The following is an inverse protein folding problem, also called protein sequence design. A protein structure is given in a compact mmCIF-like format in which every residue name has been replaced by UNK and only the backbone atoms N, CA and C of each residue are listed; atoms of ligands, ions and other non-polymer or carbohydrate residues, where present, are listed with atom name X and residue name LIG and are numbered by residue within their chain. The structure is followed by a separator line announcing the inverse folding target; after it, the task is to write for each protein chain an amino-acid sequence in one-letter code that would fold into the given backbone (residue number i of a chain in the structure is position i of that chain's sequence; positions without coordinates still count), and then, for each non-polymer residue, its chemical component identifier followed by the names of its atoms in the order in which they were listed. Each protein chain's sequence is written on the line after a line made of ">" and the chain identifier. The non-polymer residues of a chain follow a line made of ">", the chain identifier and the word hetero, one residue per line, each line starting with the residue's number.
data_IF_335908295498
#
_entry.id   IF_335908295498
#
_cell.length_a   1.000
_cell.length_b   1.000
_cell.length_c   1.000
_cell.angle_alpha   90.00
_cell.angle_beta   90.00
_cell.angle_gamma   90.00
#
_symmetry.space_group_name_H-M   'P 1'
#
loop_
_entity.id
_entity.type
_entity.pdbx_description
1 polymer ?
#
# COMPACT_ATOMS: atom_id res chain seq x y z
N UNK A 1 4.21 -1.39 21.18
CA UNK A 1 3.06 -0.83 20.77
C UNK A 1 2.57 -0.05 19.44
N UNK A 2 1.84 -0.60 18.81
CA UNK A 2 1.90 -0.15 17.10
C UNK A 2 0.61 0.11 17.08
N UNK A 3 0.81 2.02 16.71
CA UNK A 3 -0.69 2.60 16.52
C UNK A 3 -1.43 2.30 15.13
N UNK A 4 -2.48 2.44 15.38
CA UNK A 4 -3.42 2.39 13.76
C UNK A 4 -4.05 3.59 13.39
N UNK A 5 -4.37 4.09 12.53
CA UNK A 5 -5.19 4.94 12.00
C UNK A 5 -6.41 4.66 11.44
N UNK A 6 -7.33 5.00 12.36
CA UNK A 6 -8.62 4.45 11.96
C UNK A 6 -9.78 5.71 11.17
N UNK A 7 -10.19 5.77 10.22
CA UNK A 7 -11.34 6.90 9.78
C UNK A 7 -12.24 6.46 10.46
N UNK A 8 -12.45 8.11 11.14
CA UNK A 8 -13.74 8.35 11.79
C UNK A 8 -14.94 8.51 11.75
N UNK A 9 -15.34 8.72 10.45
CA UNK A 9 -16.73 8.78 9.17
C UNK A 9 -16.93 7.55 9.29
N UNK A 10 -15.79 6.68 8.61
CA UNK A 10 -16.43 4.98 8.38
C UNK A 10 -16.20 4.16 9.09
N UNK A 11 -15.53 4.16 10.15
CA UNK A 11 -14.25 3.52 11.05
C UNK A 11 -13.73 2.68 10.36
N UNK A 12 -13.43 3.12 9.28
CA UNK A 12 -12.50 2.03 8.18
C UNK A 12 -10.79 2.71 8.68
N UNK A 13 -9.98 1.06 8.76
CA UNK A 13 -8.50 1.45 8.91
C UNK A 13 -8.33 1.92 8.26
N UNK A 14 -7.14 2.63 7.86
CA UNK A 14 -6.36 3.21 6.76
C UNK A 14 -4.83 2.72 7.59
N UNK A 15 -4.23 2.27 5.87
CA UNK A 15 -2.39 2.04 6.22
C UNK A 15 -1.55 3.53 5.89
N UNK A 16 -0.78 3.71 6.56
CA UNK A 16 0.19 4.39 6.10
C UNK A 16 1.69 4.00 4.64
N UNK A 17 2.35 4.44 4.14
CA UNK A 17 3.05 4.18 3.18
C UNK A 17 3.74 2.79 3.89
N UNK A 18 4.31 2.99 5.15
CA UNK A 18 5.23 1.96 5.80
C UNK A 18 4.21 0.47 5.92
N UNK A 19 2.83 0.79 6.41
CA UNK A 19 1.88 -0.37 6.83
C UNK A 19 1.59 -0.87 5.09
N UNK A 20 1.46 -0.64 4.23
CA UNK A 20 0.76 -0.75 2.62
C UNK A 20 2.33 -1.40 2.55
N UNK A 21 3.26 -1.05 2.67
CA UNK A 21 5.14 -1.57 1.89
C UNK A 21 4.62 -3.25 2.77
N UNK A 22 4.56 -3.16 3.92
CA UNK A 22 4.75 -4.17 4.80
C UNK A 22 3.82 -5.37 4.06
N UNK A 23 2.30 -4.69 4.56
CA UNK A 23 1.48 -5.99 4.13
C UNK A 23 1.44 -6.31 2.49
N UNK A 24 2.46 -5.29 1.71
CA UNK A 24 2.63 -6.10 0.53
C UNK A 24 3.91 -7.17 0.24
N UNK A 25 4.60 -7.14 1.32
CA UNK A 25 5.81 -7.65 1.47
C UNK A 25 7.10 -6.68 0.74
N UNK A 26 7.00 -5.69 0.71
CA UNK A 26 7.44 -4.50 -0.22
C UNK A 26 8.23 -3.98 0.88
N UNK A 27 9.64 -3.17 0.89
CA UNK A 27 10.54 -2.27 1.25
C UNK A 27 9.28 -0.60 1.21
N UNK A 28 9.52 -0.13 1.70
CA UNK A 28 9.05 1.16 2.06
C UNK A 28 9.42 1.99 0.48
N UNK A 29 10.89 2.24 0.08
CA UNK A 29 11.36 2.68 -0.80
C UNK A 29 10.31 1.95 -2.36
N UNK A 30 10.80 0.58 -1.87
CA UNK A 30 10.01 0.20 -3.26
C UNK A 30 8.28 0.72 -3.69
N UNK A 31 7.58 0.29 -2.66
CA UNK A 31 6.09 1.07 -2.07
C UNK A 31 6.56 2.50 -2.94
N UNK A 32 7.03 3.65 -2.40
CA UNK A 32 7.07 4.74 -2.66
C UNK A 32 7.43 4.93 -4.49
N UNK A 33 7.95 4.33 -5.00
CA UNK A 33 8.61 4.19 -6.53
C UNK A 33 7.14 3.14 -7.19
N UNK A 34 6.21 2.60 -6.55
CA UNK A 34 4.97 2.54 -7.14
C UNK A 34 3.42 3.27 -6.97
N UNK A 35 3.86 4.23 -6.00
CA UNK A 35 2.80 5.04 -5.95
C UNK A 35 3.07 6.44 -6.68
N UNK A 36 3.99 6.64 -7.63
CA UNK A 36 3.90 7.50 -8.40
C UNK A 36 3.91 7.14 -9.96
N UNK A 37 3.29 5.92 -9.68
CA UNK A 37 3.50 5.05 -11.03
C UNK A 37 2.13 3.97 -11.60
N UNK A 38 1.51 3.04 -10.19
CA UNK A 38 0.78 2.31 -10.37
C UNK A 38 -0.05 1.75 -8.93
N UNK A 39 0.60 1.96 -8.12
CA UNK A 39 -0.30 2.01 -6.99
C UNK A 39 -1.24 3.04 -6.37
N UNK A 40 -2.70 2.42 -5.50
CA UNK A 40 -4.02 3.04 -6.00
C UNK A 40 -3.82 4.71 -5.10
N UNK A 41 -4.37 5.81 -5.44
CA UNK A 41 -3.75 7.02 -5.10
C UNK A 41 -4.40 7.27 -3.29
N UNK A 42 -3.96 7.88 -2.90
CA UNK A 42 -4.26 7.54 -1.35
C UNK A 42 -5.61 8.33 -0.49
N UNK A 43 -6.03 7.81 -0.36
CA UNK A 43 -7.63 8.32 -0.08
C UNK A 43 -8.01 9.68 1.22
N UNK A 44 -6.48 9.38 1.97
CA UNK A 44 -6.74 10.58 2.90
C UNK A 44 -5.52 11.18 3.05
N UNK A 45 -4.86 12.29 3.84
CA UNK A 45 -3.76 12.36 4.47
C UNK A 45 -3.82 12.97 6.10
N UNK A 46 -2.97 12.22 6.56
CA UNK A 46 -3.45 13.03 7.99
C UNK A 46 -2.47 13.98 8.26
N UNK A 47 -1.43 14.63 7.38
CA UNK A 47 -0.46 15.47 7.31
C UNK A 47 -0.39 15.92 6.27
N UNK A 48 0.35 17.02 5.49
CA UNK A 48 0.74 17.16 4.94
C UNK A 48 1.63 16.34 3.64
N UNK A 49 2.59 15.86 4.29
CA UNK A 49 3.28 14.59 4.45
C UNK A 49 3.00 13.25 4.13
N UNK A 50 1.80 12.70 5.21
CA UNK A 50 1.74 11.33 5.41
C UNK A 50 0.30 11.13 4.69
N UNK A 51 0.54 10.46 3.49
CA UNK A 51 -0.61 10.19 2.68
C UNK A 51 -0.84 8.97 3.48
N UNK A 52 -1.94 8.49 3.19
CA UNK A 52 -3.14 7.09 3.57
C UNK A 52 -4.01 6.55 2.74
N UNK A 53 -3.73 5.71 2.97
CA UNK A 53 -4.36 4.02 1.97
C UNK A 53 -5.45 3.24 2.20
N UNK A 54 -6.39 2.95 1.68
CA UNK A 54 -7.36 1.79 1.75
C UNK A 54 -6.91 0.64 1.70
N UNK A 55 -6.86 0.00 2.62
CA UNK A 55 -5.97 -1.43 2.44
C UNK A 55 -6.39 -2.33 1.33
N UNK A 56 -8.22 -2.01 1.44
CA UNK A 56 -8.55 -3.28 0.08
C UNK A 56 -8.32 -2.65 -1.17
N UNK A 57 -8.00 -1.49 -1.31
CA UNK A 57 -7.36 -1.02 -2.61
C UNK A 57 -5.77 -1.54 -2.83
N UNK A 58 -5.23 -1.14 -1.63
CA UNK A 58 -3.34 -2.10 -1.87
C UNK A 58 -3.97 -3.54 -2.17
N UNK A 59 -4.55 -4.23 -1.54
CA UNK A 59 -4.53 -5.37 -1.64
C UNK A 59 -4.76 -5.62 -2.92
N UNK A 60 -6.09 -4.96 -3.18
CA UNK A 60 -6.40 -5.62 -4.70
C UNK A 60 -5.44 -5.10 -5.74
N UNK A 61 -4.92 -3.94 -5.56
CA UNK A 61 -3.60 -3.52 -6.12
C UNK A 61 -2.45 -4.90 -5.97
N UNK A 62 -2.36 -5.19 -5.00
CA UNK A 62 -1.23 -6.17 -5.12
C UNK A 62 -1.60 -7.79 -5.60
N UNK A 63 -3.06 -8.03 -5.73
CA UNK A 63 -3.38 -9.31 -5.80
C UNK A 63 -3.78 -9.18 -7.81
N UNK A 64 -3.61 -7.84 -8.45
CA UNK A 64 -3.94 -7.63 -10.07
C UNK A 64 -2.94 -7.19 -10.28
N UNK A 65 -1.93 -6.74 -9.76
CA UNK A 65 -0.85 -6.36 -10.27
C UNK A 65 0.27 -7.34 -11.01
N UNK A 66 0.61 -7.30 -12.38
CA UNK A 66 1.23 -8.29 -12.83
C UNK A 66 2.82 -8.35 -12.09
N UNK A 67 2.42 -9.00 -11.41
CA UNK A 67 3.99 -9.83 -11.18
C UNK A 67 4.80 -9.99 -11.97
N UNK A 68 5.58 -9.32 -12.55
CA UNK A 68 6.58 -9.88 -13.91
C UNK A 68 6.73 -11.13 -13.84
N UNK A 69 6.16 -12.28 -14.48
CA UNK A 69 6.03 -13.38 -14.23
C UNK A 69 7.71 -14.01 -13.68
N UNK A 70 7.66 -14.07 -12.76
CA UNK A 70 8.77 -15.22 -12.64
C UNK A 70 9.65 -15.84 -13.86
N UNK A 71 10.31 -15.02 -14.58
CA UNK A 71 11.05 -15.62 -16.08
C UNK A 71 11.95 -16.43 -15.29
N UNK A 72 12.11 -17.44 -15.07
CA UNK A 72 13.26 -18.83 -15.32
C UNK A 72 13.21 -19.24 -13.12
N UNK A 73 12.38 -19.79 -13.26
CA UNK A 73 12.80 -21.07 -12.47
C UNK A 73 12.84 -22.36 -13.41
N UNK A 74 13.91 -23.00 -13.67
CA UNK A 74 14.19 -23.79 -15.15
C UNK A 74 14.70 -25.13 -14.52
N UNK A 75 14.85 -26.09 -14.13
CA UNK A 75 14.89 -27.60 -14.32
C UNK A 75 16.17 -27.93 -12.93
#
# INVERSE_FOLDING_TARGET
>A
MKPIIIDESTGQRLWTSAEAAENCGLSIKTWHTHVGRSAPQPVAKLDYRTPLWDPREVQFWHATRPKAASRFQNH
#
